data_IF_206677479335
#
_entry.id   IF_206677479335
#
_cell.length_a   1.000
_cell.length_b   1.000
_cell.length_c   1.000
_cell.angle_alpha   90.00
_cell.angle_beta   90.00
_cell.angle_gamma   90.00
#
_symmetry.space_group_name_H-M   'P 1'
#
loop_
_entity.id
_entity.type
_entity.pdbx_description
1 polymer ?
#
# COMPACT_ATOMS: atom_id res chain seq x y z
N UNK A 1 7.62 22.46 4.56
CA UNK A 1 6.71 23.86 4.90
C UNK A 1 7.76 24.70 5.71
N UNK A 2 8.07 26.21 5.60
CA UNK A 2 8.43 26.60 6.43
C UNK A 2 7.95 27.14 7.58
N UNK A 3 8.54 27.25 8.86
CA UNK A 3 7.94 27.57 10.02
C UNK A 3 6.61 28.52 9.69
N UNK A 4 6.91 29.79 9.40
CA UNK A 4 5.97 30.71 8.63
C UNK A 4 4.67 30.56 8.57
N UNK A 5 4.83 29.54 7.48
CA UNK A 5 3.34 28.77 7.38
C UNK A 5 2.56 27.40 8.18
N UNK A 6 3.60 26.95 9.82
CA UNK A 6 3.11 26.44 10.75
C UNK A 6 2.43 27.34 11.61
N UNK A 7 3.21 28.61 11.96
CA UNK A 7 2.60 29.76 12.72
C UNK A 7 1.34 30.29 12.30
N UNK A 8 0.88 30.43 10.89
CA UNK A 8 -0.26 30.96 10.06
C UNK A 8 -1.33 29.80 10.80
N UNK A 9 -0.86 28.67 10.40
CA UNK A 9 -1.88 27.48 11.02
C UNK A 9 -2.57 27.41 12.43
N UNK A 10 -1.69 27.78 13.37
CA UNK A 10 -1.90 27.78 14.68
C UNK A 10 -2.20 29.09 15.18
N UNK A 11 -2.49 30.29 14.74
CA UNK A 11 -3.08 31.61 14.91
C UNK A 11 -4.35 31.81 14.77
N UNK A 12 -5.24 30.44 15.85
CA UNK A 12 -6.29 30.57 14.72
C UNK A 12 -7.28 31.60 14.68
N UNK A 13 -7.52 32.04 13.15
CA UNK A 13 -8.23 33.07 13.01
C UNK A 13 -8.93 32.61 11.77
N UNK A 14 -9.68 31.82 11.59
CA UNK A 14 -10.57 30.96 10.52
C UNK A 14 -12.05 30.81 11.15
N UNK A 15 -12.92 31.90 10.78
CA UNK A 15 -14.44 31.26 11.64
C UNK A 15 -14.95 30.19 10.65
N UNK A 16 -15.56 29.12 11.19
CA UNK A 16 -15.47 27.69 10.91
C UNK A 16 -17.00 27.88 9.97
N UNK A 17 -18.12 28.92 10.13
CA UNK A 17 -19.04 28.78 9.42
C UNK A 17 -19.81 28.95 8.33
N UNK A 18 -18.75 29.17 7.55
CA UNK A 18 -18.65 29.70 5.90
C UNK A 18 -18.18 29.04 4.62
N UNK A 19 -18.43 27.44 4.95
CA UNK A 19 -17.83 26.47 3.80
C UNK A 19 -18.85 25.53 2.86
N UNK A 20 -19.78 26.31 2.23
CA UNK A 20 -20.78 26.04 1.59
C UNK A 20 -19.73 24.75 0.69
N UNK A 21 -20.67 23.35 0.37
CA UNK A 21 -20.48 22.30 -0.64
C UNK A 21 -20.31 22.63 -1.95
N UNK A 22 -18.95 21.92 -2.68
CA UNK A 22 -18.60 22.45 -3.82
C UNK A 22 -18.29 20.84 -3.69
N UNK A 23 -18.70 19.90 -4.58
CA UNK A 23 -18.10 18.61 -5.08
C UNK A 23 -18.05 19.25 -6.70
N UNK A 24 -16.67 19.04 -6.99
CA UNK A 24 -16.12 18.59 -8.41
C UNK A 24 -16.22 17.13 -9.50
N UNK A 25 -17.05 17.40 -10.55
CA UNK A 25 -17.84 16.22 -10.52
C UNK A 25 -16.92 15.16 -11.95
N UNK A 26 -17.31 14.08 -11.37
CA UNK A 26 -16.42 13.06 -12.09
C UNK A 26 -16.37 12.51 -13.70
N UNK A 27 -15.55 12.75 -14.35
CA UNK A 27 -15.99 12.37 -15.77
C UNK A 27 -15.75 10.99 -16.22
N UNK A 28 -16.44 10.48 -17.20
CA UNK A 28 -16.81 8.95 -17.64
C UNK A 28 -15.65 8.59 -18.99
N UNK A 29 -14.75 8.11 -18.94
CA UNK A 29 -14.69 7.24 -20.36
C UNK A 29 -13.02 6.51 -19.66
N UNK A 30 -12.65 5.35 -19.98
CA UNK A 30 -13.92 4.38 -21.57
C UNK A 30 -13.82 2.84 -20.83
N UNK A 31 -14.80 1.78 -20.92
CA UNK A 31 -14.48 0.16 -20.80
C UNK A 31 -13.49 -0.42 -21.88
N UNK A 32 -12.41 -1.31 -21.79
CA UNK A 32 -12.27 -2.43 -22.62
C UNK A 32 -11.01 -3.28 -21.69
N UNK A 33 -10.95 -4.48 -21.62
CA UNK A 33 -11.00 -5.67 -21.63
C UNK A 33 -9.77 -5.71 -22.03
N UNK A 34 -8.53 -6.64 -21.89
CA UNK A 34 -8.74 -8.46 -21.10
C UNK A 34 -7.60 -8.29 -20.44
N UNK A 35 -7.16 -9.47 -19.03
CA UNK A 35 -7.98 -10.38 -18.84
C UNK A 35 -7.14 -10.33 -16.97
N UNK A 36 -8.29 -11.53 -16.12
CA UNK A 36 -7.01 -12.24 -15.64
C UNK A 36 -7.76 -13.41 -15.02
N UNK A 37 -7.31 -14.57 -15.54
CA UNK A 37 -8.24 -15.93 -15.44
C UNK A 37 -7.71 -16.76 -13.92
N UNK A 38 -8.01 -16.28 -12.85
CA UNK A 38 -8.62 -16.77 -11.64
C UNK A 38 -10.10 -17.67 -11.14
N UNK A 39 -10.32 -18.09 -11.45
CA UNK A 39 -11.92 -18.80 -11.69
C UNK A 39 -12.93 -18.53 -10.56
N UNK A 40 -14.07 -18.51 -10.79
CA UNK A 40 -15.19 -19.48 -10.26
C UNK A 40 -14.87 -19.90 -9.03
N UNK A 41 -15.49 -20.78 -8.32
CA UNK A 41 -16.86 -20.16 -7.37
C UNK A 41 -17.10 -19.78 -5.99
N UNK A 42 -17.99 -19.14 -5.10
CA UNK A 42 -19.31 -19.04 -4.93
C UNK A 42 -19.90 -17.66 -5.38
N UNK A 43 -20.95 -17.94 -5.81
CA UNK A 43 -21.81 -16.87 -5.97
C UNK A 43 -22.11 -16.45 -4.34
N UNK A 44 -22.94 -14.64 -4.45
CA UNK A 44 -24.54 -14.86 -3.91
C UNK A 44 -24.56 -14.10 -2.10
N UNK A 45 -23.15 -13.92 -1.81
CA UNK A 45 -23.51 -12.82 -0.16
C UNK A 45 -24.15 -12.04 -0.20
N UNK A 46 -24.85 -11.63 -0.55
CA UNK A 46 -25.73 -10.16 0.09
C UNK A 46 -25.75 -10.38 1.40
N UNK A 47 -25.62 -9.08 2.15
CA UNK A 47 -25.54 -8.64 3.27
C UNK A 47 -27.50 -8.87 4.60
N UNK A 48 -27.77 -9.44 3.86
CA UNK A 48 -29.26 -10.01 4.25
C UNK A 48 -29.97 -11.27 4.91
N UNK A 49 -28.54 -12.32 4.55
CA UNK A 49 -28.43 -13.68 5.02
C UNK A 49 -27.92 -14.55 5.85
N UNK A 50 -27.18 -13.55 6.04
CA UNK A 50 -26.53 -14.34 7.95
C UNK A 50 -27.86 -14.78 8.60
N UNK A 51 -27.90 -16.03 7.98
CA UNK A 51 -28.82 -17.37 9.22
C UNK A 51 -27.86 -18.04 9.57
N UNK A 52 -27.80 -18.16 11.13
CA UNK A 52 -26.81 -18.85 11.89
C UNK A 52 -27.01 -20.19 11.23
N UNK A 53 -26.53 -20.91 10.25
CA UNK A 53 -26.39 -22.27 9.44
C UNK A 53 -26.50 -23.57 10.67
N UNK A 54 -27.49 -24.03 10.88
CA UNK A 54 -27.04 -24.79 12.39
C UNK A 54 -26.17 -25.92 12.73
N UNK A 55 -25.54 -26.26 11.46
CA UNK A 55 -24.59 -26.95 11.12
C UNK A 55 -23.62 -26.93 10.88
N UNK A 56 -22.67 -25.43 11.08
CA UNK A 56 -21.85 -24.98 11.76
C UNK A 56 -21.48 -24.94 13.07
N UNK A 57 -20.96 -25.89 13.71
CA UNK A 57 -20.38 -26.20 14.93
C UNK A 57 -20.10 -25.06 15.71
N UNK A 58 -20.57 -24.35 16.36
CA UNK A 58 -20.53 -23.44 17.48
C UNK A 58 -19.93 -23.50 18.86
N UNK A 59 -19.00 -22.66 19.13
CA UNK A 59 -18.38 -21.73 19.15
C UNK A 59 -17.26 -21.61 17.02
N UNK A 60 -17.37 -21.01 16.62
CA UNK A 60 -16.44 -21.03 15.57
C UNK A 60 -14.84 -21.06 16.06
N UNK A 61 -14.07 -21.45 15.43
CA UNK A 61 -12.71 -21.69 16.36
C UNK A 61 -12.14 -20.45 16.05
N UNK A 62 -10.91 -20.55 17.12
CA UNK A 62 -10.41 -18.78 17.50
C UNK A 62 -9.34 -18.90 16.30
N UNK A 63 -9.78 -17.40 15.94
CA UNK A 63 -8.75 -16.98 14.65
C UNK A 63 -7.26 -17.22 14.30
N UNK A 64 -7.02 -18.06 13.77
CA UNK A 64 -5.72 -18.43 13.24
C UNK A 64 -4.84 -17.22 12.68
N UNK A 65 -3.47 -17.12 12.45
CA UNK A 65 -2.89 -16.09 12.29
C UNK A 65 -3.74 -15.27 11.37
N UNK A 66 -4.23 -15.66 10.23
CA UNK A 66 -4.38 -15.52 8.72
C UNK A 66 -6.31 -14.20 9.09
N UNK A 67 -6.61 -15.08 9.73
CA UNK A 67 -7.95 -14.29 10.34
C UNK A 67 -7.70 -12.91 11.47
N UNK A 68 -6.33 -12.92 11.70
CA UNK A 68 -5.70 -11.18 12.81
C UNK A 68 -5.69 -10.21 11.97
N UNK A 69 -6.15 -9.74 11.33
CA UNK A 69 -6.37 -8.52 10.25
C UNK A 69 -5.42 -7.65 10.75
N UNK A 70 -5.39 -7.06 12.43
CA UNK A 70 -4.79 -6.02 12.60
C UNK A 70 -3.54 -6.50 12.73
N UNK A 71 -2.79 -7.62 13.19
CA UNK A 71 -1.85 -7.92 12.58
C UNK A 71 -1.01 -8.03 11.46
N UNK A 72 -1.80 -8.14 10.39
CA UNK A 72 -1.93 -8.25 8.92
C UNK A 72 -0.92 -6.93 8.84
N UNK A 73 -2.01 -5.94 8.90
CA UNK A 73 -2.23 -4.35 8.53
C UNK A 73 -0.67 -4.09 9.31
N UNK A 74 -0.65 -4.52 10.57
CA UNK A 74 0.80 -4.27 11.56
C UNK A 74 2.15 -4.78 10.51
N UNK A 75 2.34 -6.19 10.48
CA UNK A 75 3.11 -6.68 9.54
C UNK A 75 3.42 -5.48 8.29
N UNK A 76 2.32 -5.59 7.31
CA UNK A 76 2.19 -4.83 5.77
C UNK A 76 2.86 -3.46 6.10
N UNK A 77 2.37 -2.65 7.26
CA UNK A 77 3.11 -1.55 7.45
C UNK A 77 4.57 -1.49 7.68
N UNK A 78 4.72 -2.81 8.44
CA UNK A 78 6.55 -2.44 8.31
C UNK A 78 7.46 -2.68 7.75
N UNK A 79 6.73 -4.18 6.56
CA UNK A 79 7.41 -4.74 5.56
C UNK A 79 7.62 -3.30 4.58
N UNK A 80 6.12 -3.07 3.97
CA UNK A 80 6.58 -1.95 3.51
C UNK A 80 7.62 -0.61 3.78
N UNK A 81 7.28 -0.23 4.97
CA UNK A 81 8.46 0.89 5.44
C UNK A 81 10.13 -0.14 5.60
N UNK A 82 10.36 -0.61 5.70
CA UNK A 82 11.75 -1.84 5.25
C UNK A 82 11.84 -1.38 3.71
N UNK A 83 11.20 -1.93 2.82
CA UNK A 83 10.71 -2.02 1.31
C UNK A 83 11.22 -0.83 0.47
N UNK A 84 10.55 0.56 0.84
CA UNK A 84 10.36 1.72 1.08
C UNK A 84 12.37 2.12 1.23
N UNK A 85 12.60 2.08 2.72
CA UNK A 85 14.28 2.35 2.89
C UNK A 85 14.85 1.48 1.17
N UNK A 86 14.56 0.38 1.35
CA UNK A 86 15.80 -0.60 0.42
C UNK A 86 15.67 0.26 -0.99
N UNK A 87 14.35 0.83 -1.52
CA UNK A 87 13.90 1.77 -2.57
C UNK A 87 14.52 3.21 -2.41
N UNK A 88 14.63 3.66 -1.64
CA UNK A 88 15.43 4.83 -1.82
C UNK A 88 16.81 4.73 -1.88
N UNK A 89 17.83 3.73 -0.85
CA UNK A 89 19.01 3.33 -1.37
C UNK A 89 19.24 3.02 -2.80
N UNK A 90 18.30 2.55 -3.54
CA UNK A 90 18.60 2.08 -4.79
C UNK A 90 18.31 3.50 -5.60
N UNK A 91 17.40 4.25 -5.29
CA UNK A 91 17.14 5.54 -6.26
C UNK A 91 18.43 6.49 -5.67
N UNK A 92 18.98 6.50 -4.82
CA UNK A 92 20.17 7.34 -4.45
C UNK A 92 21.28 6.50 -4.96
N UNK A 93 21.25 5.18 -4.91
CA UNK A 93 22.73 4.61 -6.52
C UNK A 93 22.34 4.67 -7.34
N UNK A 94 21.02 4.87 -7.55
CA UNK A 94 20.57 5.19 -9.80
C UNK A 94 21.23 6.86 -10.03
N UNK A 95 20.61 7.53 -8.78
CA UNK A 95 21.20 9.13 -9.02
C UNK A 95 22.77 9.28 -9.23
N UNK A 96 23.33 8.92 -8.73
CA UNK A 96 24.80 8.53 -8.18
C UNK A 96 25.42 8.38 -9.42
N UNK A 97 24.84 7.13 -10.14
CA UNK A 97 25.33 6.66 -11.96
C UNK A 97 25.45 7.75 -12.42
N UNK A 98 24.26 7.99 -12.81
CA UNK A 98 23.68 9.11 -14.01
C UNK A 98 24.71 10.42 -13.31
N UNK A 99 25.02 10.64 -12.38
CA UNK A 99 25.92 12.15 -11.91
C UNK A 99 27.34 11.67 -12.42
N UNK A 100 27.89 10.37 -12.04
CA UNK A 100 28.88 10.09 -12.42
C UNK A 100 29.24 9.65 -14.07
N UNK A 101 28.36 9.01 -14.97
CA UNK A 101 28.72 9.17 -15.90
C UNK A 101 28.12 10.05 -16.86
N UNK A 102 27.55 11.44 -16.25
CA UNK A 102 27.72 13.05 -16.71
C UNK A 102 28.83 13.09 -16.54
N UNK A 103 29.38 13.27 -15.39
CA UNK A 103 30.98 13.61 -15.27
C UNK A 103 32.14 12.73 -16.39
N UNK A 104 31.92 11.72 -16.41
CA UNK A 104 32.99 10.58 -17.28
C UNK A 104 32.47 11.02 -18.71
N UNK A 105 31.35 11.65 -19.47
CA UNK A 105 30.89 12.18 -20.76
C UNK A 105 31.55 13.30 -20.83
N UNK A 106 31.27 14.47 -19.98
CA UNK A 106 32.17 15.88 -19.89
C UNK A 106 33.38 15.62 -20.12
N UNK A 107 34.21 14.67 -19.52
CA UNK A 107 35.67 14.25 -19.58
C UNK A 107 36.18 13.76 -21.07
N UNK A 108 35.09 12.82 -21.51
CA UNK A 108 35.34 12.32 -22.98
C UNK A 108 35.11 13.65 -23.57
N UNK A 109 34.29 14.40 -23.59
CA UNK A 109 34.16 15.64 -24.58
C UNK A 109 35.32 16.64 -24.38
N UNK A 110 36.21 16.99 -23.52
CA UNK A 110 37.00 17.41 -23.04
C UNK A 110 38.24 16.93 -23.87
N UNK A 111 38.15 15.16 -24.13
CA UNK A 111 39.01 14.39 -25.64
C UNK A 111 38.68 15.09 -26.78
N UNK A 112 37.58 14.96 -27.32
CA UNK A 112 36.76 15.54 -28.45
C UNK A 112 37.29 16.55 -28.78
N UNK A 113 37.29 17.78 -27.97
CA UNK A 113 37.86 18.55 -28.47
C UNK A 113 38.58 19.19 -28.68
N UNK A 114 39.84 18.61 -28.55
CA UNK A 114 40.58 18.52 -28.60
C UNK A 114 41.43 18.22 -29.77
N UNK A 115 40.20 17.03 -30.21
CA UNK A 115 40.20 16.34 -31.56
C UNK A 115 39.97 17.48 -32.87
N UNK A 116 38.99 17.86 -32.12
CA UNK A 116 38.10 19.09 -33.32
C UNK A 116 39.13 20.05 -33.72
N UNK A 117 39.60 20.65 -32.73
CA UNK A 117 41.01 21.76 -33.05
C UNK A 117 41.93 21.34 -33.67
N UNK A 118 42.50 20.21 -33.46
CA UNK A 118 43.71 19.57 -34.09
C UNK A 118 43.31 19.08 -35.59
N UNK A 119 42.08 18.65 -36.03
CA UNK A 119 42.30 18.14 -37.30
C UNK A 119 41.10 18.91 -38.63
N UNK A 120 40.57 20.46 -37.53
CA UNK A 120 40.52 21.93 -38.35
C UNK A 120 41.87 22.62 -38.88
N UNK A 121 42.55 22.08 -37.58
CA UNK A 121 43.80 22.94 -37.79
C UNK A 121 44.67 22.26 -38.97
N UNK A 122 44.98 20.77 -39.34
CA UNK A 122 44.81 19.87 -40.36
C UNK A 122 44.57 19.86 -41.41
N UNK A 123 43.26 20.25 -41.31
CA UNK A 123 42.50 20.64 -42.84
C UNK A 123 42.71 21.75 -42.94
N UNK A 124 43.23 22.97 -42.52
CA UNK A 124 43.87 24.00 -42.80
C UNK A 124 44.96 24.04 -43.76
N UNK A 125 46.11 23.56 -43.29
CA UNK A 125 47.20 23.02 -43.25
C UNK A 125 47.72 21.75 -44.49
N UNK A 126 46.47 20.78 -44.85
CA UNK A 126 46.40 19.94 -45.81
C UNK A 126 44.91 19.40 -46.78
N UNK A 127 44.44 21.30 -46.78
CA UNK A 127 43.45 20.56 -47.92
C UNK A 127 43.04 19.72 -49.24
N UNK A 128 44.05 19.03 -49.40
CA UNK A 128 44.21 17.77 -50.16
C UNK A 128 43.58 16.58 -49.64
N UNK A 129 44.39 16.66 -48.13
CA UNK A 129 44.06 15.23 -47.52
C UNK A 129 42.34 15.36 -47.12
N UNK A 130 41.33 14.17 -47.71
CA UNK A 130 40.47 13.89 -47.21
C UNK A 130 40.40 13.16 -46.39
N UNK A 131 41.00 12.50 -45.82
CA UNK A 131 41.12 11.56 -44.22
C UNK A 131 40.87 12.54 -43.15
N UNK A 132 41.14 13.93 -43.01
CA UNK A 132 41.21 14.67 -42.01
C UNK A 132 40.24 15.50 -42.01
N UNK A 133 39.18 15.53 -43.06
CA UNK A 133 37.37 15.96 -43.40
C UNK A 133 36.75 14.94 -42.44
N UNK A 134 37.09 13.94 -43.26
CA UNK A 134 35.87 12.66 -42.80
C UNK A 134 36.41 12.43 -41.12
N UNK A 135 37.57 12.39 -40.25
CA UNK A 135 37.97 12.33 -39.60
C UNK A 135 36.98 13.67 -37.87
N UNK A 136 37.30 14.95 -38.54
CA UNK A 136 36.35 15.70 -38.39
C UNK A 136 34.82 16.14 -38.26
N UNK A 137 34.46 15.40 -39.07
CA UNK A 137 32.60 15.09 -39.12
C UNK A 137 32.45 14.39 -38.42
N UNK A 138 33.09 13.01 -38.22
CA UNK A 138 32.99 11.96 -37.48
C UNK A 138 33.32 12.51 -35.84
N UNK A 139 33.93 13.31 -35.42
CA UNK A 139 34.45 14.05 -33.92
C UNK A 139 33.16 14.48 -33.92
N UNK A 140 32.79 15.65 -34.76
CA UNK A 140 31.55 16.69 -34.32
C UNK A 140 30.01 15.79 -34.51
N UNK A 141 30.13 14.52 -35.04
CA UNK A 141 28.76 14.00 -35.11
C UNK A 141 28.86 12.77 -33.72
N UNK A 142 30.32 12.89 -33.04
CA UNK A 142 30.43 12.05 -31.77
C UNK A 142 29.94 12.79 -30.48
N UNK A 143 30.48 14.11 -30.70
CA UNK A 143 30.04 15.24 -29.82
C UNK A 143 28.75 15.92 -29.83
N UNK A 144 28.20 15.42 -30.83
CA UNK A 144 26.40 15.66 -30.98
C UNK A 144 26.01 14.32 -30.07
N UNK A 145 26.13 13.58 -30.28
CA UNK A 145 25.91 12.00 -29.70
C UNK A 145 25.77 12.41 -28.46
N UNK A 146 27.10 12.63 -27.72
CA UNK A 146 27.69 13.02 -26.33
C UNK A 146 26.76 14.13 -25.68
N UNK A 147 26.31 15.13 -26.12
CA UNK A 147 25.18 15.72 -25.75
C UNK A 147 24.12 15.13 -25.39
N UNK A 148 23.37 14.24 -26.99
CA UNK A 148 22.27 13.78 -26.51
C UNK A 148 22.63 12.75 -25.52
N UNK A 149 23.58 12.06 -25.23
CA UNK A 149 23.14 11.27 -24.08
C UNK A 149 23.79 11.70 -22.53
N UNK A 150 24.30 13.15 -22.59
CA UNK A 150 24.33 14.03 -21.04
C UNK A 150 22.89 14.82 -20.99
N UNK A 151 22.10 14.85 -21.96
CA UNK A 151 20.52 15.11 -21.80
C UNK A 151 19.72 14.44 -21.22
N UNK A 152 19.91 13.26 -21.76
CA UNK A 152 18.92 11.85 -21.50
C UNK A 152 20.22 11.26 -19.49
N UNK A 153 20.83 11.65 -19.25
CA UNK A 153 21.25 11.68 -18.02
C UNK A 153 20.53 12.60 -16.95
N UNK A 154 20.29 13.56 -17.56
CA UNK A 154 19.91 14.97 -17.00
C UNK A 154 18.65 14.24 -16.51
N UNK A 155 17.56 14.20 -17.47
CA UNK A 155 16.13 13.46 -17.22
C UNK A 155 16.40 12.28 -16.25
N UNK A 156 17.20 11.60 -16.82
CA UNK A 156 17.11 10.37 -15.58
C UNK A 156 17.58 10.40 -14.69
N UNK A 157 18.10 11.56 -14.10
CA UNK A 157 17.92 12.13 -12.90
C UNK A 157 16.88 13.22 -12.35
N UNK A 158 16.23 13.71 -12.74
CA UNK A 158 15.08 14.54 -12.66
C UNK A 158 13.61 13.11 -12.44
N UNK A 159 13.78 12.09 -13.30
CA UNK A 159 13.24 10.91 -13.07
C UNK A 159 13.22 10.38 -11.56
N UNK A 160 14.90 10.20 -11.44
CA UNK A 160 14.92 9.73 -9.98
C UNK A 160 14.68 10.68 -9.20
N UNK A 161 14.94 11.91 -8.99
CA UNK A 161 14.50 12.94 -7.94
C UNK A 161 12.69 12.78 -7.51
N UNK A 162 11.78 12.66 -9.09
CA UNK A 162 10.31 12.54 -8.74
C UNK A 162 9.90 11.24 -8.84
N UNK A 163 10.57 10.54 -8.40
CA UNK A 163 10.31 9.38 -7.95
C UNK A 163 10.80 9.20 -6.09
N UNK A 164 11.71 9.72 -5.88
CA UNK A 164 11.87 9.64 -4.45
C UNK A 164 10.82 10.69 -3.51
N UNK A 165 10.47 11.64 -4.51
CA UNK A 165 9.54 12.85 -3.98
C UNK A 165 8.17 11.85 -4.17
N UNK A 166 7.92 10.71 -4.80
CA UNK A 166 6.50 9.77 -4.97
C UNK A 166 6.75 9.08 -4.00
N UNK A 167 8.00 8.28 -3.72
CA UNK A 167 8.02 7.20 -2.34
C UNK A 167 7.97 7.90 -0.87
N UNK A 168 7.87 9.64 -1.00
CA UNK A 168 7.52 10.01 0.38
C UNK A 168 5.82 10.09 0.90
N UNK A 169 5.28 9.63 -0.37
CA UNK A 169 3.76 9.42 -0.23
C UNK A 169 3.72 8.28 0.48
N UNK A 170 4.03 7.55 0.54
CA UNK A 170 4.30 5.90 1.26
C UNK A 170 3.73 6.28 2.43
N UNK A 171 4.57 7.14 3.40
CA UNK A 171 4.56 7.81 4.66
C UNK A 171 2.86 8.16 5.18
N UNK A 172 2.09 8.71 4.13
CA UNK A 172 1.08 8.98 3.94
C UNK A 172 -0.11 7.84 4.16
N UNK A 173 0.08 6.40 3.65
CA UNK A 173 -0.40 5.23 3.60
C UNK A 173 0.26 4.40 4.83
N UNK A 174 1.63 4.50 5.61
CA UNK A 174 0.87 4.02 6.53
C UNK A 174 0.64 4.74 7.72
N UNK A 175 0.28 6.31 7.60
CA UNK A 175 -0.49 6.61 8.74
C UNK A 175 -1.69 6.19 8.21
N UNK A 176 -2.44 6.34 7.16
CA UNK A 176 -3.85 5.81 6.61
C UNK A 176 -4.09 4.31 7.48
N UNK A 177 -3.00 3.39 7.62
CA UNK A 177 -2.68 1.98 7.90
C UNK A 177 -3.42 2.33 9.57
N UNK A 178 -2.28 3.17 10.39
CA UNK A 178 -2.36 3.46 11.56
C UNK A 178 -3.85 3.78 12.17
N UNK A 179 -4.20 4.76 11.50
CA UNK A 179 -5.34 4.78 11.52
C UNK A 179 -6.57 4.07 11.80
N UNK A 180 -6.47 3.08 10.92
CA UNK A 180 -7.66 2.15 10.26
C UNK A 180 -7.14 1.06 11.48
N UNK A 181 -6.05 0.84 11.85
CA UNK A 181 -5.57 0.15 12.77
C UNK A 181 -6.52 0.34 14.23
N UNK A 182 -6.02 1.65 14.96
CA UNK A 182 -6.52 2.63 16.41
C UNK A 182 -8.22 2.25 16.24
N UNK A 183 -8.71 2.64 14.86
CA UNK A 183 -9.81 2.05 15.05
C UNK A 183 -10.31 1.20 15.34
N UNK A 184 -10.15 -0.10 14.43
CA UNK A 184 -10.28 -1.41 14.96
C UNK A 184 -9.69 -1.93 15.89
N UNK A 185 -8.61 -1.36 17.05
CA UNK A 185 -8.63 -1.99 17.85
C UNK A 185 -9.77 -1.39 19.21
N UNK A 186 -10.26 -0.16 18.89
CA UNK A 186 -10.90 0.35 19.31
C UNK A 186 -12.56 -0.07 19.55
N UNK A 187 -12.89 -0.41 18.27
CA UNK A 187 -14.05 -0.98 18.34
C UNK A 187 -14.19 -2.62 19.06
N UNK A 188 -13.06 -3.05 18.99
CA UNK A 188 -13.19 -4.54 19.56
C UNK A 188 -13.49 -4.48 20.65
N UNK A 189 -12.66 -3.16 21.50
CA UNK A 189 -12.81 -2.75 22.98
C UNK A 189 -14.06 -2.18 23.35
N UNK A 190 -14.68 -1.45 22.23
CA UNK A 190 -16.56 -1.06 22.23
C UNK A 190 -17.31 -2.27 22.44
N UNK A 191 -16.98 -3.28 21.42
CA UNK A 191 -17.98 -4.46 21.15
C UNK A 191 -17.78 -5.24 22.88
N UNK A 192 -16.32 -5.06 23.24
CA UNK A 192 -16.31 -6.08 24.86
C UNK A 192 -16.80 -5.37 25.92
N UNK A 193 -16.63 -3.85 25.88
CA UNK A 193 -17.66 -3.02 26.73
C UNK A 193 -18.98 -2.93 26.90
N UNK A 194 -19.85 -3.35 25.43
CA UNK A 194 -20.93 -3.56 25.17
C UNK A 194 -21.49 -4.78 25.87
N UNK A 195 -20.88 -6.09 25.36
CA UNK A 195 -20.76 -7.39 26.27
C UNK A 195 -20.40 -7.40 27.79
N UNK A 196 -19.77 -6.57 28.08
CA UNK A 196 -19.39 -6.57 29.92
C UNK A 196 -20.74 -6.01 30.70
N UNK A 197 -21.48 -6.92 31.08
CA UNK A 197 -22.81 -7.14 32.06
C UNK A 197 -22.74 -6.53 33.12
N UNK A 198 -23.55 -5.78 33.86
CA UNK A 198 -23.65 -5.67 35.14
C UNK A 198 -23.31 -6.59 35.86
N UNK A 199 -23.29 -8.39 35.88
CA UNK A 199 -23.43 -9.45 36.39
C UNK A 199 -22.53 -10.19 35.79
N UNK A 200 -20.95 -10.76 36.77
CA UNK A 200 -20.32 -11.65 36.28
C UNK A 200 -21.29 -13.05 35.42
N UNK A 201 -20.84 -13.44 34.49
CA UNK A 201 -21.13 -14.33 33.76
C UNK A 201 -21.10 -15.86 34.24
N UNK A 202 -20.78 -16.13 35.72
CA UNK A 202 -20.33 -17.33 36.42
C UNK A 202 -21.91 -17.15 37.37
N UNK A 203 -22.19 -15.88 37.11
CA UNK A 203 -23.79 -15.68 38.09
C UNK A 203 -25.41 -15.42 36.89
N UNK A 204 -24.41 -16.00 36.14
CA UNK A 204 -25.97 -15.49 35.08
C UNK A 204 -26.69 -17.25 35.01
N UNK A 205 -27.71 -17.19 34.31
CA UNK A 205 -28.50 -18.43 34.60
C UNK A 205 -27.86 -19.16 33.27
N UNK A 206 -27.65 -20.92 33.93
CA UNK A 206 -27.06 -21.10 32.45
C UNK A 206 -27.87 -20.70 31.05
N UNK A 207 -27.55 -20.91 30.00
CA UNK A 207 -28.51 -20.57 28.58
C UNK A 207 -29.45 -22.14 28.72
N UNK A 208 -30.53 -21.78 28.23
CA UNK A 208 -31.30 -22.96 27.55
C UNK A 208 -30.90 -23.51 26.60
N UNK A 209 -31.25 -25.30 26.87
CA UNK A 209 -30.65 -25.99 25.72
C UNK A 209 -31.60 -26.20 24.84
N UNK A 210 -33.14 -26.15 25.30
CA UNK A 210 -33.97 -26.51 24.28
C UNK A 210 -35.12 -25.51 24.54
N UNK A 211 -35.66 -24.68 23.85
CA UNK A 211 -37.30 -24.07 23.49
C UNK A 211 -37.83 -24.81 22.86
N UNK A 212 -39.25 -24.17 23.65
CA UNK A 212 -40.57 -24.53 22.62
C UNK A 212 -40.86 -24.78 21.35
N UNK A 213 -40.49 -26.15 20.26
CA UNK A 213 -40.36 -25.81 18.92
C UNK A 213 -38.92 -26.61 18.24
N UNK A 214 -37.86 -26.34 19.10
CA UNK A 214 -36.58 -27.51 18.68
C UNK A 214 -37.19 -29.04 18.56
N UNK A 215 -36.60 -29.63 17.70
CA UNK A 215 -36.49 -30.94 17.39
C UNK A 215 -35.29 -31.53 18.21
N UNK A 216 -34.77 -30.83 19.56
CA UNK A 216 -33.55 -31.92 19.50
C UNK A 216 -34.29 -32.64 20.84
N UNK A 217 -33.66 -33.51 20.84
CA UNK A 217 -34.52 -35.08 21.58
C UNK A 217 -33.99 -35.11 23.39
N UNK A 218 -33.18 -33.83 23.44
CA UNK A 218 -32.86 -33.30 25.17
C UNK A 218 -33.93 -32.98 26.28
N UNK A 219 -35.21 -33.99 25.67
CA UNK A 219 -36.16 -33.55 26.29
C UNK A 219 -36.65 -34.80 28.01
N UNK A 220 -35.65 -34.84 28.27
CA UNK A 220 -36.28 -36.13 29.61
C UNK A 220 -37.51 -36.75 29.30
N UNK A 221 -37.19 -37.77 29.05
CA UNK A 221 -38.58 -38.84 28.31
C UNK A 221 -39.31 -39.27 29.37
N UNK A 222 -40.62 -39.78 29.15
CA UNK A 222 -41.35 -40.00 30.50
C UNK A 222 -40.85 -41.27 31.07
N UNK A 223 -40.09 -42.25 31.07
CA UNK A 223 -39.59 -43.35 31.07
C UNK A 223 -37.91 -42.63 32.05
N UNK A 224 -37.13 -42.22 31.85
CA UNK A 224 -36.19 -41.34 32.88
C UNK A 224 -36.97 -40.68 33.94
N UNK A 225 -38.28 -40.02 33.74
CA UNK A 225 -39.23 -39.33 35.09
C UNK A 225 -38.97 -40.83 35.60
N UNK A 226 -39.97 -42.14 34.93
CA UNK A 226 -40.41 -42.89 36.00
C UNK A 226 -39.01 -43.49 36.72
N UNK A 227 -37.68 -43.83 36.18
CA UNK A 227 -36.64 -43.98 36.94
C UNK A 227 -36.44 -43.14 37.54
N UNK A 228 -36.41 -41.91 37.63
CA UNK A 228 -36.12 -41.34 38.21
C UNK A 228 -37.43 -41.07 39.92
N UNK A 229 -38.51 -41.34 39.31
CA UNK A 229 -39.31 -41.37 40.53
C UNK A 229 -39.26 -42.45 41.32
N UNK A 230 -38.81 -43.65 40.70
CA UNK A 230 -38.71 -45.02 41.25
C UNK A 230 -37.37 -44.83 42.26
N UNK A 231 -35.97 -43.82 41.88
CA UNK A 231 -34.72 -43.99 42.44
C UNK A 231 -35.11 -42.89 43.85
N UNK A 232 -36.09 -42.23 44.17
CA UNK A 232 -36.73 -41.54 44.94
C UNK A 232 -37.66 -42.22 45.88
N UNK A 233 -37.85 -43.07 45.22
CA UNK A 233 -38.82 -43.86 46.24
C UNK A 233 -38.49 -45.09 47.17
N UNK A 234 -36.94 -45.08 46.69
CA UNK A 234 -36.34 -46.16 47.49
C UNK A 234 -35.48 -45.67 48.85
N UNK A 235 -35.85 -44.41 49.57
CA UNK A 235 -35.55 -43.92 50.27
C UNK A 235 -36.52 -44.04 51.49
#
# INVERSE_FOLDING_TARGET
MTQEELDALMSGDLDLDDVQENEPKTEEVSKDQEDSQYGEIVDGIKSNDYTPSPNIAWPPPPPNKEHKVVHQLDDVTRDSEEKATEMIDKLESIGGNFLDSEKMIKEVNLGIDRNIEIFTTLKEKFPHVKTFEEILEANLEIKKKNSQIIENLQMGQDEVMMAMDAMQYQDIHRQKIERVINVMRALSRYMNCLFEGRIDDKKRVGSAVHIEGDTTTDVVSNDDIEALIASLGQK
#
